data_IF_626450732410
#
_entry.id   IF_626450732410
#
_cell.length_a   1.000
_cell.length_b   1.000
_cell.length_c   1.000
_cell.angle_alpha   90.00
_cell.angle_beta   90.00
_cell.angle_gamma   90.00
#
_symmetry.space_group_name_H-M   'P 1'
#
loop_
_entity.id
_entity.type
_entity.pdbx_description
1 polymer ?
#
# COMPACT_ATOMS: atom_id res chain seq x y z
N UNK A 1 -22.54 -7.20 12.07
CA UNK A 1 -21.44 -6.48 11.30
C UNK A 1 -20.93 -5.65 12.30
N UNK A 2 -19.21 -6.07 12.16
CA UNK A 2 -18.49 -5.03 13.01
C UNK A 2 -18.31 -3.81 12.29
N UNK A 3 -18.44 -2.63 12.64
CA UNK A 3 -18.34 -1.65 12.18
C UNK A 3 -17.38 -0.91 12.13
N UNK A 4 -16.43 -0.68 10.71
CA UNK A 4 -14.57 -0.45 10.92
C UNK A 4 -14.48 0.46 11.55
N UNK A 5 -13.83 0.53 12.52
CA UNK A 5 -13.39 1.70 13.30
C UNK A 5 -12.31 2.70 12.95
N UNK A 6 -12.14 3.46 12.71
CA UNK A 6 -11.68 4.74 12.41
C UNK A 6 -9.83 3.97 12.42
N UNK A 7 -8.90 3.99 11.69
CA UNK A 7 -7.80 3.82 11.91
C UNK A 7 -7.02 5.04 12.88
N UNK A 8 -6.70 4.46 14.35
CA UNK A 8 -6.00 5.11 15.13
C UNK A 8 -4.38 5.93 14.98
N UNK A 9 -3.67 4.90 14.30
CA UNK A 9 -2.47 5.56 14.05
C UNK A 9 -2.02 5.35 12.26
N UNK A 10 -1.01 6.29 11.96
CA UNK A 10 -0.79 5.97 10.34
C UNK A 10 0.87 5.18 10.51
N UNK A 11 1.31 4.11 9.71
CA UNK A 11 2.98 4.20 9.74
C UNK A 11 3.23 4.09 7.91
N UNK A 12 3.84 4.94 8.02
CA UNK A 12 4.77 4.99 6.79
C UNK A 12 5.54 3.79 5.96
N UNK A 13 5.52 3.78 5.02
CA UNK A 13 6.98 2.60 4.35
C UNK A 13 7.70 3.04 3.51
N UNK A 14 8.96 3.25 4.06
CA UNK A 14 10.37 3.78 3.35
C UNK A 14 11.17 3.55 2.93
N UNK A 15 12.31 3.55 1.76
CA UNK A 15 13.40 2.40 1.58
C UNK A 15 13.66 3.20 -0.02
N UNK A 16 14.38 2.21 -0.03
CA UNK A 16 15.01 1.83 -1.67
C UNK A 16 14.29 1.80 -3.02
N UNK A 17 13.84 2.26 -4.16
CA UNK A 17 13.47 2.10 -5.39
C UNK A 17 13.46 0.50 -5.28
N UNK A 18 12.08 -0.49 -5.39
CA UNK A 18 11.70 -1.93 -5.89
C UNK A 18 12.56 -2.90 -4.52
N UNK A 19 12.30 -2.00 -3.58
CA UNK A 19 12.43 -3.03 -2.20
C UNK A 19 11.32 -3.47 -1.22
N UNK A 20 10.02 -3.55 -2.03
CA UNK A 20 8.59 -4.10 -2.18
C UNK A 20 8.32 -2.97 -1.12
N UNK A 21 8.19 -1.83 -0.50
CA UNK A 21 7.10 -1.50 -0.16
C UNK A 21 5.72 -1.48 -0.45
N UNK A 22 5.15 -0.97 -1.07
CA UNK A 22 4.07 -1.40 -1.76
C UNK A 22 3.48 -3.25 -1.67
N UNK A 23 4.76 -3.82 -1.91
CA UNK A 23 4.08 -5.40 -1.24
C UNK A 23 4.01 -5.86 0.11
N UNK A 24 4.48 -5.11 0.71
CA UNK A 24 4.28 -5.48 2.11
C UNK A 24 2.95 -4.52 2.51
N UNK A 25 3.02 -3.45 2.09
CA UNK A 25 1.13 -2.87 2.52
C UNK A 25 0.16 -3.92 1.98
N UNK A 26 0.56 -4.32 0.69
CA UNK A 26 -0.49 -5.12 -0.05
C UNK A 26 -0.73 -6.43 1.03
N UNK A 27 0.54 -7.14 1.31
CA UNK A 27 -0.10 -8.34 2.60
C UNK A 27 -0.16 -8.05 3.72
N UNK A 28 0.00 -6.48 4.02
CA UNK A 28 -0.38 -6.59 5.46
C UNK A 28 -2.11 -6.03 5.90
N UNK A 29 -2.78 -5.62 4.54
CA UNK A 29 -3.81 -4.77 4.44
C UNK A 29 -4.83 -5.37 3.59
N UNK A 30 -4.68 -6.61 2.64
CA UNK A 30 -4.78 -7.08 1.29
C UNK A 30 -5.47 -6.29 0.66
N UNK A 31 -4.42 -4.63 0.19
CA UNK A 31 -4.89 -3.80 -0.32
C UNK A 31 -3.94 -3.27 -1.18
N UNK A 32 -3.81 -3.12 -2.37
CA UNK A 32 -2.94 -2.66 -3.66
C UNK A 32 -3.03 -1.26 -3.35
N UNK A 33 -1.64 -0.52 -3.33
CA UNK A 33 -1.90 0.85 -3.05
C UNK A 33 -1.79 1.86 -4.31
N UNK A 34 -1.42 1.08 -5.41
CA UNK A 34 -1.46 1.50 -6.68
C UNK A 34 -2.58 2.02 -7.22
N UNK A 35 -2.79 3.65 -7.52
CA UNK A 35 -4.43 3.99 -7.79
C UNK A 35 -4.39 4.15 -9.38
N UNK A 36 -3.43 4.74 -9.88
CA UNK A 36 -3.34 4.99 -11.36
C UNK A 36 -2.78 4.08 -12.11
N UNK A 37 -3.26 4.23 -13.57
CA UNK A 37 -2.76 3.12 -14.06
C UNK A 37 -1.96 3.23 -14.92
N UNK A 38 -0.88 4.59 -15.04
CA UNK A 38 0.48 4.72 -15.00
C UNK A 38 1.63 4.25 -13.84
N UNK A 39 0.81 4.23 -12.76
CA UNK A 39 1.94 3.39 -11.88
C UNK A 39 1.83 1.92 -12.05
N UNK A 40 0.38 1.35 -12.09
CA UNK A 40 0.35 0.02 -12.51
C UNK A 40 1.39 -0.47 -13.56
N UNK A 41 0.86 0.27 -15.20
CA UNK A 41 1.36 -0.12 -16.46
C UNK A 41 3.25 0.17 -16.38
N UNK A 42 3.85 1.52 -15.36
CA UNK A 42 5.08 0.75 -15.31
C UNK A 42 5.86 -0.13 -14.04
N UNK A 43 5.13 -0.62 -13.15
CA UNK A 43 5.13 -1.34 -11.65
C UNK A 43 5.94 -0.90 -10.64
N UNK A 44 5.07 0.93 -11.12
CA UNK A 44 6.21 1.63 -10.00
C UNK A 44 4.89 2.28 -8.78
N UNK A 45 5.34 2.64 -7.67
CA UNK A 45 4.22 3.17 -6.64
C UNK A 45 4.58 4.14 -5.98
#
# INVERSE_FOLDING_TARGET
MKVPVQPSVNIGTVGQVDHGKTAIVKLLTGESTDRHSEEIKRGIS
#
